data_IF_259371933762
#
_entry.id   IF_259371933762
#
_cell.length_a   1.000
_cell.length_b   1.000
_cell.length_c   1.000
_cell.angle_alpha   90.00
_cell.angle_beta   90.00
_cell.angle_gamma   90.00
#
_symmetry.space_group_name_H-M   'P 1'
#
loop_
_entity.id
_entity.type
_entity.pdbx_description
1 polymer ?
#
# COMPACT_ATOMS: atom_id res chain seq x y z
N UNK A 1 62.77 -18.86 8.18
CA UNK A 1 61.43 -19.11 8.81
C UNK A 1 60.61 -17.59 9.18
N UNK A 2 61.91 -16.92 8.24
CA UNK A 2 61.01 -15.12 7.89
C UNK A 2 60.22 -14.86 6.94
N UNK A 3 60.14 -14.91 5.89
CA UNK A 3 59.53 -15.66 4.62
C UNK A 3 57.93 -15.78 4.42
N UNK A 4 57.94 -16.68 4.86
CA UNK A 4 56.42 -17.58 5.19
C UNK A 4 55.77 -17.08 6.04
N UNK A 5 55.97 -15.80 7.39
CA UNK A 5 54.93 -15.51 8.00
C UNK A 5 54.55 -14.16 7.54
N UNK A 6 55.28 -13.54 6.29
CA UNK A 6 54.92 -12.18 5.76
C UNK A 6 53.53 -12.71 4.20
N UNK A 7 53.88 -13.83 3.66
CA UNK A 7 52.99 -14.08 2.75
C UNK A 7 51.43 -14.89 3.39
N UNK A 8 51.87 -15.11 5.08
CA UNK A 8 50.16 -15.70 5.66
C UNK A 8 49.99 -14.38 6.26
N UNK A 9 50.40 -13.32 7.06
CA UNK A 9 49.94 -12.21 7.69
C UNK A 9 49.07 -11.54 5.77
N UNK A 10 49.75 -11.47 4.64
CA UNK A 10 49.14 -11.10 3.56
C UNK A 10 47.72 -11.55 3.11
N UNK A 11 47.62 -12.86 2.97
CA UNK A 11 46.87 -13.81 2.92
C UNK A 11 45.82 -13.26 3.72
N UNK A 12 45.68 -13.71 5.08
CA UNK A 12 44.83 -13.26 5.89
C UNK A 12 44.29 -11.85 5.99
N UNK A 13 45.04 -10.47 5.37
CA UNK A 13 44.61 -9.29 4.99
C UNK A 13 43.77 -9.41 4.11
N UNK A 14 44.04 -10.43 2.81
CA UNK A 14 42.92 -10.32 1.82
C UNK A 14 41.53 -11.06 2.12
N UNK A 15 41.89 -12.00 2.96
CA UNK A 15 40.80 -12.52 3.17
C UNK A 15 39.34 -11.89 3.91
N UNK A 16 40.21 -10.85 4.87
CA UNK A 16 39.01 -9.68 5.76
C UNK A 16 38.80 -8.84 4.85
N UNK A 17 39.34 -7.98 4.12
CA UNK A 17 38.81 -7.49 3.05
C UNK A 17 37.85 -8.27 2.10
N UNK A 18 37.82 -9.31 1.69
CA UNK A 18 36.72 -9.83 0.90
C UNK A 18 35.30 -9.96 1.82
N UNK A 19 35.27 -10.55 2.91
CA UNK A 19 34.47 -10.38 4.21
C UNK A 19 33.60 -9.02 3.78
N UNK A 20 34.39 -7.70 4.69
CA UNK A 20 34.24 -6.57 4.09
C UNK A 20 33.03 -6.33 2.83
N UNK A 21 33.31 -6.66 1.43
CA UNK A 21 32.45 -6.08 0.35
C UNK A 21 31.56 -7.50 0.05
N UNK A 22 31.39 -8.63 0.64
CA UNK A 22 29.93 -9.47 0.99
C UNK A 22 28.89 -8.71 1.27
N UNK A 23 29.21 -7.84 2.45
CA UNK A 23 28.09 -7.37 3.51
C UNK A 23 27.35 -6.44 3.12
N UNK A 24 27.20 -5.42 2.01
CA UNK A 24 26.34 -4.77 1.51
C UNK A 24 25.47 -5.44 0.74
N UNK A 25 24.68 -6.51 1.07
CA UNK A 25 23.91 -6.95 0.53
C UNK A 25 22.84 -5.61 1.09
N UNK A 26 22.26 -4.73 -0.11
CA UNK A 26 21.23 -3.68 -0.03
C UNK A 26 19.89 -3.83 0.57
N UNK A 27 19.64 -4.48 1.64
CA UNK A 27 18.31 -4.30 2.11
C UNK A 27 18.47 -2.80 1.88
N UNK A 28 18.30 -1.85 1.08
CA UNK A 28 17.34 -0.82 1.01
C UNK A 28 15.92 -1.57 1.39
N UNK A 29 15.61 -1.75 2.87
CA UNK A 29 13.97 -1.76 3.16
C UNK A 29 13.18 -0.73 1.94
N UNK A 30 12.68 -1.51 1.12
CA UNK A 30 11.48 -1.29 0.45
C UNK A 30 10.45 0.14 1.05
N UNK A 31 11.60 1.35 1.62
CA UNK A 31 10.69 2.59 2.26
C UNK A 31 9.23 2.80 1.51
N UNK A 32 8.20 2.31 1.92
CA UNK A 32 6.92 2.13 1.25
C UNK A 32 6.98 3.93 1.47
N UNK A 33 6.75 4.30 -0.20
CA UNK A 33 6.54 5.59 -0.33
C UNK A 33 5.24 5.85 0.15
N UNK A 34 5.06 6.23 1.35
CA UNK A 34 3.43 5.90 2.21
C UNK A 34 3.08 7.41 1.75
N UNK A 35 4.17 8.45 1.73
CA UNK A 35 3.96 9.96 1.06
C UNK A 35 3.49 10.05 -0.53
N UNK A 36 2.82 8.64 -0.95
CA UNK A 36 1.81 8.88 -1.93
C UNK A 36 0.12 9.05 -1.74
N UNK A 37 0.14 7.92 -0.88
CA UNK A 37 -1.40 8.01 -0.41
C UNK A 37 -1.72 8.43 0.80
N UNK A 38 -2.75 9.49 0.64
CA UNK A 38 -3.33 10.51 1.63
C UNK A 38 -4.14 9.43 2.77
N UNK A 39 -3.66 9.37 3.89
CA UNK A 39 -4.96 9.22 5.19
C UNK A 39 -6.45 10.07 5.55
N UNK A 40 -6.99 9.58 5.51
CA UNK A 40 -8.31 10.54 5.75
C UNK A 40 -9.45 9.76 4.82
N UNK A 41 -10.77 10.09 4.42
CA UNK A 41 -11.90 9.88 3.60
C UNK A 41 -11.75 9.81 2.08
N UNK A 42 -11.83 8.82 1.31
CA UNK A 42 -12.02 8.94 -0.43
C UNK A 42 -13.34 8.27 -0.20
N UNK A 43 -14.04 8.68 -1.14
CA UNK A 43 -15.89 8.88 -1.59
C UNK A 43 -16.11 7.85 -2.85
N UNK A 44 -16.23 7.32 -3.27
CA UNK A 44 -16.93 7.25 -4.72
C UNK A 44 -17.60 7.94 -5.28
N UNK A 45 -17.72 8.82 -6.36
CA UNK A 45 -18.83 9.26 -7.27
C UNK A 45 -18.91 8.20 -8.35
N UNK A 46 -20.26 8.87 -8.62
CA UNK A 46 -21.16 7.74 -9.71
C UNK A 46 -21.95 8.78 -10.72
N UNK A 47 -21.46 9.09 -11.64
CA UNK A 47 -22.33 10.34 -12.89
C UNK A 47 -22.44 11.73 -11.82
N UNK A 48 -21.14 11.80 -11.29
CA UNK A 48 -21.31 13.54 -10.49
C UNK A 48 -21.83 13.28 -8.97
N UNK A 49 -22.62 12.04 -8.95
CA UNK A 49 -23.24 11.72 -7.41
C UNK A 49 -22.25 10.72 -6.28
N UNK A 50 -22.05 11.27 -5.15
CA UNK A 50 -21.91 10.49 -4.22
C UNK A 50 -21.83 9.30 -4.54
N UNK A 51 -21.77 8.00 -4.44
CA UNK A 51 -22.09 6.82 -4.42
C UNK A 51 -21.73 6.51 -3.26
N UNK A 52 -22.62 5.24 -2.61
CA UNK A 52 -22.55 4.46 -1.15
C UNK A 52 -21.41 4.42 -0.59
N UNK A 53 -20.24 4.31 -1.42
CA UNK A 53 -19.02 3.60 -1.82
C UNK A 53 -17.59 4.42 -0.70
N UNK A 54 -16.84 3.40 -0.29
CA UNK A 54 -16.44 4.82 0.63
C UNK A 54 -14.89 4.01 0.97
N UNK A 55 -14.00 4.64 0.87
CA UNK A 55 -12.76 4.16 1.71
C UNK A 55 -12.40 4.55 3.00
N UNK A 56 -11.99 4.54 4.01
CA UNK A 56 -11.15 4.96 5.01
C UNK A 56 -9.92 4.84 5.15
N UNK A 57 -8.64 5.35 5.01
CA UNK A 57 -7.26 4.79 5.37
C UNK A 57 -6.59 5.78 6.62
N UNK A 58 -6.40 4.99 7.48
CA UNK A 58 -6.15 6.04 9.32
C UNK A 58 -3.95 5.95 9.15
N UNK A 59 -3.85 6.54 9.82
CA UNK A 59 -2.40 6.53 9.99
C UNK A 59 -1.67 5.22 10.45
N UNK A 60 -2.45 4.30 10.97
CA UNK A 60 -1.87 3.32 11.59
C UNK A 60 -1.79 1.99 10.58
N UNK A 61 -1.65 2.33 9.55
CA UNK A 61 -1.83 1.34 7.85
C UNK A 61 -2.57 0.50 7.75
N UNK A 62 -4.28 1.10 8.66
CA UNK A 62 -5.28 0.48 8.42
C UNK A 62 -6.32 1.10 7.33
N UNK A 63 -7.39 0.00 7.14
CA UNK A 63 -8.06 0.51 5.92
C UNK A 63 -9.70 0.32 6.25
N UNK A 64 -10.71 1.37 5.82
CA UNK A 64 -12.00 0.31 5.93
C UNK A 64 -12.71 0.77 4.64
N UNK A 65 -13.12 -0.20 4.14
CA UNK A 65 -14.13 -0.06 2.91
C UNK A 65 -15.68 -0.42 3.16
N UNK A 66 -16.07 0.76 2.83
CA UNK A 66 -17.61 -0.01 2.38
C UNK A 66 -17.84 0.23 0.75
N UNK A 67 -18.59 -0.78 0.65
CA UNK A 67 -18.63 -1.28 -1.18
C UNK A 67 -19.28 -0.87 -1.74
N UNK A 68 -20.62 -0.46 -1.06
CA UNK A 68 -22.01 0.38 -1.47
C UNK A 68 -22.82 -0.06 -0.86
N UNK A 69 -24.03 -0.33 -1.28
CA UNK A 69 -25.90 0.08 -0.93
C UNK A 69 -25.81 -1.98 -1.34
N UNK A 70 -26.74 -2.60 -0.11
CA UNK A 70 -26.81 -3.99 -0.58
C UNK A 70 -25.84 -4.68 -0.15
N UNK A 71 -24.35 -4.20 -0.32
CA UNK A 71 -23.57 -5.02 0.50
C UNK A 71 -23.40 -4.76 1.95
N UNK A 72 -23.46 -6.21 2.89
CA UNK A 72 -23.56 -6.30 3.92
C UNK A 72 -22.02 -6.68 4.42
N UNK A 73 -21.06 -6.84 3.48
CA UNK A 73 -20.27 -7.27 4.45
C UNK A 73 -18.76 -5.52 4.22
N UNK A 74 -18.13 -5.66 5.07
CA UNK A 74 -17.40 -4.41 5.07
C UNK A 74 -15.49 -5.03 4.96
N UNK A 75 -15.08 -4.97 4.19
CA UNK A 75 -13.81 -5.27 3.72
C UNK A 75 -12.62 -4.14 5.33
N UNK A 76 -12.44 -4.97 5.87
CA UNK A 76 -11.04 -4.09 6.52
C UNK A 76 -10.38 -4.60 6.99
N UNK A 77 -8.39 -3.59 7.38
CA UNK A 77 -7.12 -4.79 6.87
C UNK A 77 -5.67 -4.06 7.15
N UNK A 78 -5.09 -4.38 6.20
CA UNK A 78 -3.89 -3.48 6.24
C UNK A 78 -3.66 -2.96 4.78
N UNK A 79 -3.13 -1.67 4.57
CA UNK A 79 -2.77 -1.46 2.93
C UNK A 79 -1.50 -1.51 2.97
N UNK A 80 -0.86 -2.07 1.64
CA UNK A 80 0.45 -1.47 0.84
C UNK A 80 0.46 -0.58 0.10
N UNK A 81 1.73 0.08 -0.04
CA UNK A 81 2.13 1.03 -1.17
C UNK A 81 3.41 0.41 -1.85
N UNK A 82 2.95 0.17 -3.48
CA UNK A 82 4.66 0.21 -4.22
C UNK A 82 4.23 0.47 -5.37
N UNK A 83 4.81 1.55 -5.52
CA UNK A 83 4.72 3.00 -6.77
C UNK A 83 3.79 3.44 -6.48
N UNK A 84 2.77 3.33 -7.69
CA UNK A 84 1.46 4.21 -7.57
C UNK A 84 0.29 2.97 -7.78
N UNK A 85 0.54 2.02 -7.25
CA UNK A 85 -0.63 0.97 -6.60
C UNK A 85 -0.73 1.05 -4.90
N UNK A 86 -1.79 0.92 -4.61
CA UNK A 86 -2.00 0.62 -2.96
C UNK A 86 -2.98 -0.92 -3.29
N UNK A 87 -2.59 -1.44 -2.60
CA UNK A 87 -3.18 -2.82 -1.89
C UNK A 87 -4.01 -2.81 -0.95
N UNK A 88 -4.97 -3.01 -0.93
CA UNK A 88 -5.88 -3.39 0.28
C UNK A 88 -5.96 -4.75 0.62
N UNK A 89 -5.19 -5.45 1.67
CA UNK A 89 -4.88 -6.56 2.06
C UNK A 89 -6.32 -6.67 3.28
N UNK A 90 -7.44 -7.96 3.10
CA UNK A 90 -8.31 -8.33 4.27
C UNK A 90 -7.86 -10.05 4.18
N UNK A 91 -8.78 -10.52 5.50
CA UNK A 91 -8.15 -11.72 6.18
C UNK A 91 -9.10 -12.63 5.15
N UNK A 92 -10.33 -12.44 4.48
CA UNK A 92 -10.85 -13.41 3.93
C UNK A 92 -11.45 -13.17 2.39
N UNK A 93 -11.33 -11.93 1.62
CA UNK A 93 -11.54 -11.24 0.40
C UNK A 93 -10.70 -11.27 -0.28
N UNK A 94 -9.36 -11.51 0.35
CA UNK A 94 -7.94 -11.46 -0.56
C UNK A 94 -7.16 -9.81 -0.65
N UNK A 95 -7.24 -9.56 -1.76
CA UNK A 95 -6.76 -7.97 -2.28
C UNK A 95 -7.75 -7.31 -2.93
N UNK A 96 -7.57 -5.94 -2.74
CA UNK A 96 -8.07 -4.79 -3.52
C UNK A 96 -7.24 -4.21 -3.65
N UNK A 97 -6.94 -4.25 -5.51
CA UNK A 97 -5.68 -3.38 -5.98
C UNK A 97 -6.52 -1.90 -6.98
N UNK A 98 -6.01 -0.85 -6.32
CA UNK A 98 -5.84 0.73 -6.57
C UNK A 98 -4.70 1.34 -7.39
N UNK A 99 -5.11 2.23 -8.44
CA UNK A 99 -4.10 2.97 -8.28
C UNK A 99 -4.30 4.08 -8.14
N UNK A 100 -3.32 4.68 -7.70
CA UNK A 100 -2.80 6.30 -6.67
C UNK A 100 -3.15 7.44 -7.64
N UNK A 101 -3.66 8.27 -8.02
CA UNK A 101 -3.48 9.09 -8.82
C UNK A 101 -3.79 10.36 -7.73
N UNK A 102 -2.93 10.90 -7.58
CA UNK A 102 -2.93 12.33 -6.99
C UNK A 102 -3.82 11.90 -5.29
N UNK A 103 -5.24 12.84 -5.64
CA UNK A 103 -6.49 12.64 -4.47
C UNK A 103 -7.38 11.78 -4.68
N UNK A 104 -6.91 10.86 -5.93
CA UNK A 104 -7.94 9.96 -6.39
C UNK A 104 -7.35 8.17 -5.90
N UNK A 105 -7.76 7.35 -5.94
CA UNK A 105 -7.56 6.17 -6.09
C UNK A 105 -8.72 5.47 -6.88
N UNK A 106 -8.25 4.88 -7.53
CA UNK A 106 -8.89 3.70 -9.13
C UNK A 106 -8.90 3.06 -9.01
N UNK A 107 -9.90 1.93 -8.51
CA UNK A 107 -10.60 0.34 -8.45
C UNK A 107 -10.16 -0.24 -9.89
N UNK A 108 -8.80 -1.20 -9.30
CA UNK A 108 -8.66 -1.74 -10.57
C UNK A 108 -8.65 -3.57 -10.82
N UNK A 109 -9.02 -3.86 -9.39
CA UNK A 109 -9.42 -5.30 -9.69
C UNK A 109 -9.68 -5.42 -7.96
N UNK A 110 -10.11 -6.63 -7.58
CA UNK A 110 -10.34 -7.76 -6.50
C UNK A 110 -10.38 -9.27 -6.88
N UNK A 111 -9.99 -9.98 -5.90
CA UNK A 111 -9.89 -11.14 -5.49
C UNK A 111 -11.81 -11.49 -5.62
N UNK A 112 -12.37 -10.31 -5.18
CA UNK A 112 -13.78 -10.53 -4.76
C UNK A 112 -14.70 -10.00 -5.47
N UNK A 113 -15.49 -11.08 -6.62
CA UNK A 113 -16.46 -10.90 -7.59
C UNK A 113 -17.15 -9.96 -7.71
N UNK A 114 -17.77 -9.71 -6.10
CA UNK A 114 -18.81 -8.30 -6.05
C UNK A 114 -18.76 -6.82 -6.44
N UNK A 115 -17.79 -6.51 -6.46
CA UNK A 115 -17.69 -5.53 -6.96
C UNK A 115 -18.11 -5.19 -8.54
N UNK A 116 -17.58 -6.10 -9.56
CA UNK A 116 -17.73 -6.44 -10.57
C UNK A 116 -16.52 -5.79 -11.03
N UNK A 117 -16.28 -5.17 -12.91
CA UNK A 117 -15.57 -5.07 -13.41
C UNK A 117 -15.29 -3.48 -13.94
N UNK A 118 -15.94 -2.53 -12.90
CA UNK A 118 -16.43 -1.27 -13.50
C UNK A 118 -15.68 -0.54 -13.11
N UNK A 119 -15.16 0.42 -13.61
CA UNK A 119 -14.09 1.28 -12.89
C UNK A 119 -14.59 2.31 -12.25
N UNK A 120 -14.11 2.23 -10.72
CA UNK A 120 -15.07 3.01 -9.70
C UNK A 120 -13.38 3.67 -9.00
N UNK A 121 -14.29 5.44 -9.54
CA UNK A 121 -13.28 6.08 -8.79
C UNK A 121 -13.23 6.75 -7.59
N UNK A 122 -12.46 6.90 -6.56
CA UNK A 122 -12.45 7.53 -5.08
C UNK A 122 -12.16 8.87 -4.98
N UNK A 123 -12.74 9.77 -4.24
CA UNK A 123 -12.10 11.28 -4.90
C UNK A 123 -11.54 10.87 -3.23
N UNK A 124 -10.57 12.05 -2.84
CA UNK A 124 -10.44 12.40 -1.36
C UNK A 124 -11.15 13.67 -1.28
N UNK A 125 -11.23 13.52 0.10
CA UNK A 125 -12.37 14.56 1.23
C UNK A 125 -12.29 14.93 2.50
N UNK A 126 -12.09 16.17 2.44
CA UNK A 126 -12.19 16.69 4.08
C UNK A 126 -13.34 16.42 4.29
N UNK A 127 -14.55 16.27 3.81
CA UNK A 127 -15.81 16.31 4.69
C UNK A 127 -15.96 14.90 5.19
N UNK A 128 -16.70 15.52 6.37
CA UNK A 128 -17.23 13.61 6.98
C UNK A 128 -18.10 12.92 6.56
N UNK A 129 -18.02 11.97 6.76
CA UNK A 129 -18.91 10.40 6.56
C UNK A 129 -20.63 10.84 6.88
N UNK A 130 -20.71 11.73 8.03
CA UNK A 130 -21.88 12.58 8.07
C UNK A 130 -22.79 13.52 7.60
N UNK A 131 -21.32 14.61 6.95
CA UNK A 131 -21.85 15.48 6.36
C UNK A 131 -22.20 14.76 4.95
N UNK A 132 -21.70 14.14 4.13
CA UNK A 132 -21.79 13.77 2.87
C UNK A 132 -23.54 12.87 2.77
N UNK A 133 -23.75 12.03 3.87
CA UNK A 133 -24.91 12.00 4.20
C UNK A 133 -26.26 12.35 4.45
N UNK A 134 -26.14 13.26 4.87
CA UNK A 134 -26.94 14.76 4.78
C UNK A 134 -26.94 15.16 4.06
N UNK A 135 -26.17 15.52 2.90
CA UNK A 135 -26.32 16.25 1.57
C UNK A 135 -27.25 15.26 0.57
N UNK A 136 -27.65 14.36 0.70
CA UNK A 136 -28.57 13.36 0.07
C UNK A 136 -29.83 13.40 0.84
#
# INVERSE_FOLDING_TARGET
MKKSIKHSLLLITICLLCVLLYGCKNNASKAQNKNQVKTGLYVCEKNGEPAWSWIKIDDDNKFIFHRGAGLSYRPEGEYEVDGNKLYFKTDDLGTYEFKIEKNKLIYVKSDDEALGSNELTFLYTTKSLEDLQKAK
#
